data_IF_564723087451
#
_entry.id   IF_564723087451
#
_cell.length_a   1.000
_cell.length_b   1.000
_cell.length_c   1.000
_cell.angle_alpha   90.00
_cell.angle_beta   90.00
_cell.angle_gamma   90.00
#
_symmetry.space_group_name_H-M   'P 1'
#
loop_
_entity.id
_entity.type
_entity.pdbx_description
1 polymer ?
#
# COMPACT_ATOMS: atom_id res chain seq x y z
N UNK A 1 -17.71 45.43 -16.26
CA UNK A 1 -17.56 44.26 -17.15
C UNK A 1 -18.91 44.04 -17.57
N UNK A 2 -19.21 43.59 -18.88
CA UNK A 2 -20.26 42.98 -19.34
C UNK A 2 -20.82 42.04 -18.86
N UNK A 3 -22.23 42.02 -18.59
CA UNK A 3 -23.07 40.68 -18.17
C UNK A 3 -22.86 39.64 -18.82
N UNK A 4 -22.31 39.81 -20.24
CA UNK A 4 -21.66 38.28 -20.86
C UNK A 4 -20.71 37.47 -20.20
N UNK A 5 -19.50 38.68 -19.99
CA UNK A 5 -18.11 38.54 -19.20
C UNK A 5 -18.42 37.79 -17.98
N UNK A 6 -19.29 38.39 -16.93
CA UNK A 6 -19.67 37.79 -16.10
C UNK A 6 -20.00 36.64 -16.09
N UNK A 7 -21.09 36.18 -16.63
CA UNK A 7 -21.70 34.97 -16.83
C UNK A 7 -20.83 33.72 -17.56
N UNK A 8 -20.06 34.39 -18.65
CA UNK A 8 -18.81 33.32 -18.87
C UNK A 8 -17.82 32.64 -17.98
N UNK A 9 -17.47 33.94 -16.93
CA UNK A 9 -16.42 33.48 -15.84
C UNK A 9 -17.13 32.33 -14.88
N UNK A 10 -18.50 32.88 -14.67
CA UNK A 10 -18.90 31.82 -13.61
C UNK A 10 -19.08 30.66 -14.12
N UNK A 11 -19.57 30.11 -15.69
CA UNK A 11 -19.59 29.06 -15.91
C UNK A 11 -18.40 28.26 -15.91
N UNK A 12 -17.15 28.67 -16.48
CA UNK A 12 -15.68 28.63 -16.20
C UNK A 12 -15.26 27.98 -14.65
N UNK A 13 -16.01 29.08 -13.71
CA UNK A 13 -15.65 28.71 -12.04
C UNK A 13 -16.27 27.45 -11.62
N UNK A 14 -17.40 27.26 -12.28
CA UNK A 14 -18.41 26.17 -12.04
C UNK A 14 -17.67 25.06 -12.50
N UNK A 15 -17.31 24.72 -13.63
CA UNK A 15 -16.51 23.85 -14.75
C UNK A 15 -15.44 23.23 -13.64
N UNK A 16 -14.48 24.34 -13.56
CA UNK A 16 -13.56 23.91 -12.51
C UNK A 16 -13.59 23.56 -11.36
N UNK A 17 -14.62 24.26 -10.64
CA UNK A 17 -14.80 23.45 -8.94
C UNK A 17 -15.58 21.94 -9.26
N UNK A 18 -16.17 21.63 -10.00
CA UNK A 18 -16.53 20.55 -10.38
C UNK A 18 -15.21 19.42 -11.31
N UNK A 19 -14.78 20.10 -11.72
CA UNK A 19 -14.00 19.24 -12.90
C UNK A 19 -12.74 18.88 -12.20
N UNK A 20 -12.04 19.09 -11.26
CA UNK A 20 -11.10 19.36 -10.92
C UNK A 20 -11.19 18.39 -9.83
N UNK A 21 -12.03 18.44 -9.14
CA UNK A 21 -11.86 17.28 -7.76
C UNK A 21 -12.01 16.03 -8.34
N UNK A 22 -13.51 16.18 -9.46
CA UNK A 22 -13.63 14.37 -10.04
C UNK A 22 -12.67 14.11 -9.80
N UNK A 23 -11.69 14.79 -11.08
CA UNK A 23 -10.28 14.07 -11.83
C UNK A 23 -9.23 13.88 -11.03
N UNK A 24 -9.52 14.34 -9.37
CA UNK A 24 -8.52 14.33 -7.98
C UNK A 24 -9.13 13.08 -7.68
N UNK A 25 -10.26 12.75 -7.40
CA UNK A 25 -11.00 11.84 -7.16
C UNK A 25 -11.45 10.54 -7.61
N UNK A 26 -10.82 10.80 -9.64
CA UNK A 26 -11.21 9.40 -9.73
C UNK A 26 -9.60 9.33 -10.47
N UNK A 27 -8.35 9.85 -9.87
CA UNK A 27 -7.18 9.11 -10.17
C UNK A 27 -7.22 8.28 -8.62
N UNK A 28 -7.85 7.55 -8.28
CA UNK A 28 -7.14 5.85 -7.66
C UNK A 28 -6.08 5.44 -8.23
N UNK A 29 -4.73 6.43 -7.59
CA UNK A 29 -3.27 5.70 -8.07
C UNK A 29 -3.02 4.40 -8.76
N UNK A 30 -1.90 4.20 -9.37
CA UNK A 30 -2.03 3.28 -9.89
C UNK A 30 -1.84 1.83 -9.29
N UNK A 31 -2.18 2.07 -8.04
CA UNK A 31 -3.31 0.92 -7.36
C UNK A 31 -4.64 0.18 -8.48
N UNK A 32 -5.21 1.27 -8.97
CA UNK A 32 -6.23 1.13 -10.17
C UNK A 32 -5.76 -0.42 -11.13
N UNK A 33 -5.11 -0.93 -11.31
CA UNK A 33 -4.40 -1.69 -12.09
C UNK A 33 -4.11 -3.26 -10.99
N UNK A 34 -3.96 -3.10 -9.84
CA UNK A 34 -3.91 -4.04 -8.99
C UNK A 34 -4.83 -4.79 -8.57
N UNK A 35 -4.96 -6.22 -8.75
CA UNK A 35 -5.97 -7.47 -8.82
C UNK A 35 -6.77 -6.90 -7.55
N UNK A 36 -8.05 -7.18 -7.02
CA UNK A 36 -8.79 -6.35 -6.22
C UNK A 36 -8.49 -7.56 -4.85
N UNK A 37 -8.29 -6.68 -3.94
CA UNK A 37 -7.51 -7.80 -2.94
C UNK A 37 -8.56 -8.26 -2.17
N UNK A 38 -8.35 -9.66 -2.12
CA UNK A 38 -9.76 -10.63 -1.11
C UNK A 38 -10.22 -9.89 -0.28
N UNK A 39 -11.19 -10.15 0.15
CA UNK A 39 -11.95 -9.92 1.22
C UNK A 39 -11.31 -10.05 2.84
N UNK A 40 -10.68 -10.93 2.81
CA UNK A 40 -10.13 -11.81 4.06
C UNK A 40 -9.15 -10.66 4.46
N UNK A 41 -8.44 -10.19 3.38
CA UNK A 41 -6.93 -9.49 3.43
C UNK A 41 -7.06 -7.73 3.68
N UNK A 42 -8.25 -7.48 3.53
CA UNK A 42 -8.89 -6.06 3.36
C UNK A 42 -8.35 -5.39 4.74
N UNK A 43 -8.54 -6.19 5.71
CA UNK A 43 -8.10 -5.24 6.96
C UNK A 43 -6.55 -5.10 7.38
N UNK A 44 -5.42 -5.95 6.52
CA UNK A 44 -4.28 -6.05 6.57
C UNK A 44 -3.81 -5.12 5.77
N UNK A 45 -4.38 -4.76 4.79
CA UNK A 45 -4.21 -3.84 3.81
C UNK A 45 -4.44 -2.45 4.37
N UNK A 46 -5.53 -2.36 4.81
CA UNK A 46 -5.53 -1.12 5.68
C UNK A 46 -4.49 -0.75 6.17
N UNK A 47 -4.15 -1.22 7.37
CA UNK A 47 -3.56 -1.53 8.36
C UNK A 47 -2.14 -0.77 7.63
N UNK A 48 -1.52 -1.66 6.78
CA UNK A 48 -0.39 -1.67 6.38
C UNK A 48 -0.14 -0.15 5.75
N UNK A 49 -1.47 0.28 5.10
CA UNK A 49 -1.54 1.78 4.28
C UNK A 49 -1.05 2.74 5.24
N UNK A 50 -2.03 2.55 6.45
CA UNK A 50 -1.85 3.19 7.67
C UNK A 50 -0.66 3.62 8.53
N UNK A 51 -0.49 2.13 8.55
CA UNK A 51 1.21 2.24 9.47
C UNK A 51 2.16 2.05 8.95
N UNK A 52 2.87 1.20 7.71
CA UNK A 52 3.75 0.76 6.98
C UNK A 52 4.06 1.51 5.69
N UNK A 53 2.98 2.28 4.99
CA UNK A 53 3.08 2.81 3.69
C UNK A 53 3.90 3.68 3.42
N UNK A 54 4.62 4.61 4.13
CA UNK A 54 4.59 5.46 4.92
C UNK A 54 5.97 5.52 4.55
N UNK A 55 6.74 4.20 5.11
CA UNK A 55 8.10 3.63 5.09
C UNK A 55 8.13 2.83 4.17
N UNK A 56 7.12 1.96 3.78
CA UNK A 56 7.42 1.08 2.70
C UNK A 56 6.77 0.97 1.40
N UNK A 57 7.06 0.49 0.28
CA UNK A 57 5.85 0.11 -0.98
C UNK A 57 5.99 -0.78 -0.94
N UNK A 58 4.75 -1.29 -1.38
CA UNK A 58 3.96 -2.50 -1.56
C UNK A 58 2.64 -1.77 -2.17
N UNK A 59 2.95 -2.70 -4.08
CA UNK A 59 1.88 -2.73 -5.16
C UNK A 59 0.58 -2.32 -5.05
N UNK A 60 0.39 -3.76 -4.04
CA UNK A 60 -0.98 -4.28 -3.83
C UNK A 60 -1.83 -3.27 -2.55
N UNK A 61 -0.86 -2.66 -2.05
CA UNK A 61 -1.28 -1.28 -1.03
C UNK A 61 -1.11 -0.12 -2.07
N UNK A 62 -0.99 0.05 -2.18
CA UNK A 62 -0.74 1.54 -3.04
C UNK A 62 0.25 1.92 -2.92
N UNK A 63 1.44 1.90 -2.29
CA UNK A 63 2.44 2.48 -1.54
C UNK A 63 3.80 2.44 -2.13
N UNK A 64 4.17 3.30 -1.57
CA UNK A 64 5.56 4.13 -2.60
C UNK A 64 6.74 4.47 -1.52
N UNK A 65 6.47 4.36 -0.26
CA UNK A 65 7.26 4.61 0.93
C UNK A 65 9.08 3.95 0.75
N UNK A 66 9.73 4.64 0.42
CA UNK A 66 11.40 4.57 0.31
C UNK A 66 12.44 4.82 1.21
N UNK A 67 11.59 5.18 2.93
CA UNK A 67 12.36 5.16 3.84
C UNK A 67 13.24 3.46 4.58
N UNK A 68 11.87 2.38 4.31
CA UNK A 68 12.25 1.14 4.20
C UNK A 68 12.51 0.73 2.99
N UNK A 69 12.77 -0.20 2.96
CA UNK A 69 12.83 -1.79 1.90
C UNK A 69 11.52 -1.63 1.06
N UNK A 70 11.85 -1.51 -0.45
CA UNK A 70 10.18 -2.06 -1.10
C UNK A 70 10.34 -3.40 -0.81
N UNK A 71 8.86 -4.34 -0.22
CA UNK A 71 9.16 -5.44 0.08
C UNK A 71 8.26 -6.21 -1.02
N UNK A 72 8.04 -6.14 -2.56
CA UNK A 72 7.85 -6.27 -3.61
C UNK A 72 9.08 -7.22 -4.04
N UNK A 73 10.00 -6.36 -4.07
CA UNK A 73 11.04 -6.80 -4.29
C UNK A 73 12.21 -7.45 -3.05
N UNK A 74 11.96 -7.22 -1.99
CA UNK A 74 12.94 -7.95 -0.99
C UNK A 74 12.12 -9.51 -0.62
N UNK A 75 10.53 -9.97 -0.56
CA UNK A 75 10.14 -10.67 -0.08
C UNK A 75 9.46 -11.42 -0.90
N UNK A 76 9.38 -11.11 -2.22
CA UNK A 76 9.03 -11.97 -3.82
C UNK A 76 9.73 -11.49 -5.38
N UNK A 77 10.83 -11.52 -5.04
CA UNK A 77 11.93 -11.08 -6.00
C UNK A 77 11.74 -11.27 -7.13
N UNK A 78 11.33 -12.48 -7.52
CA UNK A 78 10.62 -13.32 -8.94
C UNK A 78 9.50 -13.24 -9.02
N UNK A 79 8.20 -12.83 -8.50
CA UNK A 79 6.54 -12.62 -8.61
C UNK A 79 6.22 -13.08 -7.51
N UNK A 80 4.49 -13.00 -7.31
CA UNK A 80 4.05 -13.48 -6.41
C UNK A 80 4.36 -15.55 -6.12
N UNK A 81 4.13 -15.83 -4.42
CA UNK A 81 4.35 -17.27 -4.70
C UNK A 81 3.32 -18.01 -5.27
N UNK A 82 3.87 -18.71 -6.65
CA UNK A 82 3.03 -19.54 -7.23
C UNK A 82 3.55 -21.33 -7.24
N UNK A 83 2.62 -22.05 -7.02
CA UNK A 83 3.05 -23.65 -7.60
C UNK A 83 3.04 -24.49 -6.58
N UNK A 84 3.68 -25.45 -6.57
CA UNK A 84 3.46 -26.70 -5.37
C UNK A 84 3.92 -26.20 -4.27
N UNK A 85 4.74 -24.90 -4.31
CA UNK A 85 5.47 -24.61 -2.68
C UNK A 85 4.71 -23.08 -2.43
N UNK A 86 4.00 -22.76 -3.04
CA UNK A 86 3.43 -21.36 -3.10
C UNK A 86 2.92 -21.03 -0.96
N UNK A 87 2.54 -22.36 -0.79
CA UNK A 87 1.83 -22.04 0.63
C UNK A 87 2.99 -21.85 1.06
N UNK A 88 3.99 -22.90 1.73
CA UNK A 88 4.90 -23.06 2.20
C UNK A 88 5.82 -21.32 2.11
N UNK A 89 5.82 -20.67 0.95
CA UNK A 89 6.91 -19.31 0.80
C UNK A 89 5.40 -18.57 1.82
N UNK A 90 4.32 -18.78 1.43
CA UNK A 90 3.28 -17.57 2.18
C UNK A 90 3.53 -17.70 3.60
N UNK A 91 3.87 -19.13 4.61
CA UNK A 91 3.99 -19.49 5.64
C UNK A 91 5.00 -18.56 6.31
N UNK A 92 6.31 -18.94 5.70
CA UNK A 92 7.72 -18.55 5.67
C UNK A 92 7.43 -16.92 5.67
N UNK A 93 6.98 -16.26 4.94
CA UNK A 93 6.94 -15.03 4.47
C UNK A 93 6.18 -14.14 5.56
N UNK A 94 5.11 -14.88 6.34
CA UNK A 94 3.92 -14.45 6.91
C UNK A 94 5.27 -14.35 8.26
N UNK A 95 5.30 -15.08 9.04
CA UNK A 95 6.40 -15.55 10.41
C UNK A 95 7.32 -14.03 10.17
N UNK A 96 8.13 -14.44 8.90
CA UNK A 96 9.09 -13.33 8.75
C UNK A 96 8.58 -11.70 9.31
N UNK A 97 7.39 -11.08 8.30
CA UNK A 97 6.80 -10.09 8.08
C UNK A 97 6.42 -10.08 9.68
N UNK A 98 5.57 -10.71 10.58
CA UNK A 98 5.24 -11.31 11.68
C UNK A 98 5.90 -10.82 12.87
N UNK A 99 7.23 -11.41 13.18
CA UNK A 99 8.61 -11.22 13.98
C UNK A 99 8.73 -9.32 13.50
N UNK A 100 8.99 -9.33 12.28
CA UNK A 100 9.62 -7.61 12.04
C UNK A 100 8.52 -6.90 12.38
N UNK A 101 7.42 -6.88 12.38
CA UNK A 101 6.43 -5.84 13.29
C UNK A 101 6.16 -6.15 14.29
N UNK A 102 6.65 -6.89 15.05
CA UNK A 102 6.54 -7.41 16.63
C UNK A 102 7.82 -6.78 17.55
N UNK A 103 9.27 -7.44 16.96
CA UNK A 103 10.17 -6.93 17.39
C UNK A 103 10.64 -6.13 16.34
N UNK A 104 10.41 -5.30 15.70
CA UNK A 104 11.23 -4.58 15.03
C UNK A 104 12.41 -4.77 14.01
N UNK A 105 13.11 -4.18 12.68
CA UNK A 105 14.54 -4.53 12.32
C UNK A 105 15.34 -3.20 12.63
N UNK A 106 16.55 -4.11 12.89
CA UNK A 106 17.72 -3.20 13.41
C UNK A 106 18.17 -3.09 11.58
N UNK A 107 18.63 -2.22 10.85
CA UNK A 107 18.87 -2.48 9.55
C UNK A 107 20.83 -1.88 9.22
N UNK A 108 21.47 -3.10 8.95
CA UNK A 108 22.88 -2.18 8.80
C UNK A 108 22.74 -1.66 7.18
N UNK A 109 21.53 -1.72 6.90
CA UNK A 109 21.94 -1.05 5.28
C UNK A 109 21.04 0.20 4.94
N UNK A 110 19.88 0.16 5.52
CA UNK A 110 18.87 1.31 5.56
C UNK A 110 19.42 2.89 6.62
N UNK A 111 19.26 4.13 6.46
CA UNK A 111 19.64 4.80 7.74
C UNK A 111 18.69 4.78 8.90
N UNK A 112 17.78 3.84 8.62
CA UNK A 112 16.42 3.81 9.40
C UNK A 112 16.50 2.39 10.53
N UNK A 113 15.88 2.61 11.46
CA UNK A 113 15.20 1.32 12.26
C UNK A 113 14.05 0.88 12.50
N UNK A 114 13.59 -0.10 12.08
CA UNK A 114 11.63 -0.52 11.61
C UNK A 114 11.91 -0.44 13.27
N UNK A 115 10.67 -0.07 13.94
CA UNK A 115 10.20 0.51 15.22
C UNK A 115 9.25 -1.26 15.51
N UNK A 116 9.23 -1.85 16.26
CA UNK A 116 8.35 -2.96 16.72
C UNK A 116 7.52 -2.78 17.40
N UNK A 117 6.45 -3.42 17.67
CA UNK A 117 5.14 -3.53 18.02
C UNK A 117 4.17 -2.12 18.22
N UNK A 118 4.48 -1.53 17.13
CA UNK A 118 3.06 -0.73 16.71
C UNK A 118 1.95 -1.10 16.29
N UNK A 119 1.56 -2.50 16.20
CA UNK A 119 0.38 -3.46 15.97
C UNK A 119 0.29 -4.26 17.41
N UNK A 120 -0.74 -4.61 17.79
CA UNK A 120 -1.29 -5.45 18.79
C UNK A 120 -1.14 -7.07 17.77
N UNK A 121 -1.21 -8.45 18.75
CA UNK A 121 -1.09 -8.78 17.90
C UNK A 121 -2.13 -9.62 16.92
N UNK A 122 -3.31 -9.05 16.93
CA UNK A 122 -4.43 -10.03 15.84
C UNK A 122 -4.32 -8.36 14.36
N UNK A 123 -3.80 -7.42 14.91
CA UNK A 123 -3.59 -6.37 13.90
C UNK A 123 -1.81 -6.82 13.19
N UNK A 124 -0.87 -7.18 13.58
CA UNK A 124 0.02 -7.65 12.95
C UNK A 124 -0.05 -9.00 12.27
N UNK A 125 -0.90 -9.93 12.64
CA UNK A 125 -1.05 -11.09 11.96
C UNK A 125 -2.20 -10.69 10.50
N UNK A 126 -2.70 -9.86 10.51
CA UNK A 126 -3.33 -9.42 9.70
C UNK A 126 -2.62 -8.78 8.18
N UNK A 127 -1.81 -7.76 9.08
CA UNK A 127 -0.87 -7.46 8.27
C UNK A 127 0.46 -8.31 7.91
N UNK A 128 0.79 -9.27 8.43
CA UNK A 128 1.45 -10.73 7.74
C UNK A 128 0.74 -10.87 6.84
N UNK A 129 -0.03 -11.80 7.13
CA UNK A 129 -0.99 -12.42 6.00
C UNK A 129 -1.10 -11.18 4.84
N UNK A 130 -1.51 -10.57 4.74
CA UNK A 130 -2.02 -9.22 3.48
C UNK A 130 -0.44 -9.13 2.89
N UNK A 131 0.83 -8.78 3.30
CA UNK A 131 1.77 -8.70 2.80
C UNK A 131 2.13 -10.38 2.33
N UNK A 132 2.35 -11.56 2.85
CA UNK A 132 2.61 -13.13 2.75
C UNK A 132 2.21 -13.18 1.06
N UNK A 133 0.44 -12.92 1.13
CA UNK A 133 0.33 -12.86 -0.33
C UNK A 133 0.21 -11.95 -1.45
N UNK A 134 0.63 -10.72 -1.16
CA UNK A 134 0.25 -9.97 -1.98
C UNK A 134 1.89 -9.26 -2.79
N UNK A 135 2.30 -10.27 -1.80
CA UNK A 135 3.77 -9.50 -2.38
C UNK A 135 4.53 -9.74 -3.30
N UNK A 136 4.93 -9.09 -4.58
CA UNK A 136 5.44 -8.94 -5.91
C UNK A 136 4.24 -9.23 -7.46
N UNK A 137 3.20 -8.52 -6.49
CA UNK A 137 1.85 -8.02 -7.50
C UNK A 137 2.76 -6.80 -7.68
N UNK A 138 2.97 -7.01 -8.99
CA UNK A 138 3.72 -5.59 -9.56
C UNK A 138 3.58 -5.47 -11.53
#
# INVERSE_FOLDING_TARGET
MSKKTFIVFAIVMVVFAAVIPWLVFRSDGDAANAEPVPANLKAGQSLFQTNCGTCHTLYAAGTDGNYGPNLDELLAPSGPPEGPNAQQTIEATESRVLNAVENGVDSTTTSGRMPGGILNEEQAEEVAAFVAHTAGES
#
